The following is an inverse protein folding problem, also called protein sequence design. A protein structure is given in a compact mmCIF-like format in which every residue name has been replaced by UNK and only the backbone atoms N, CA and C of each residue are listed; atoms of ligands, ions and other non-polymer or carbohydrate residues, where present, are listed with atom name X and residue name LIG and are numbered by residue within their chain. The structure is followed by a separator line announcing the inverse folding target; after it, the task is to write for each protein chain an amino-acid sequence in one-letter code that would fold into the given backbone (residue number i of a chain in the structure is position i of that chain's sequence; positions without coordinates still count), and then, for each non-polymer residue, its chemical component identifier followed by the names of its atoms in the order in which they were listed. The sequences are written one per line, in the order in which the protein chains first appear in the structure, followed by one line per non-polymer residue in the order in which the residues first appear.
data_IF_101119059543
#
_entry.id   IF_101119059543
#
_cell.length_a   1.000
_cell.length_b   1.000
_cell.length_c   1.000
_cell.angle_alpha   90.00
_cell.angle_beta   90.00
_cell.angle_gamma   90.00
#
_symmetry.space_group_name_H-M   'P 1'
#
loop_
_entity.id
_entity.type
_entity.pdbx_description
1 polymer ?
#
# COMPACT_ATOMS: atom_id res chain seq x y z
N UNK A 1 9.32 -3.63 21.72
CA UNK A 1 9.92 -4.60 21.02
C UNK A 1 8.79 -6.12 20.82
N UNK A 2 8.85 -6.73 22.57
CA UNK A 2 8.62 -7.94 22.16
C UNK A 2 7.10 -8.16 22.50
N UNK A 3 6.21 -7.17 22.99
CA UNK A 3 4.73 -7.75 22.80
C UNK A 3 4.32 -7.60 21.71
N UNK A 4 5.10 -7.03 20.00
CA UNK A 4 4.46 -6.59 19.18
C UNK A 4 5.01 -7.77 18.37
N UNK A 5 6.36 -8.60 18.90
CA UNK A 5 6.63 -9.96 18.08
C UNK A 5 5.71 -10.82 18.51
N UNK A 6 5.29 -11.14 20.10
CA UNK A 6 4.42 -11.99 20.47
C UNK A 6 3.16 -11.84 19.50
N UNK A 7 2.28 -10.75 19.13
CA UNK A 7 1.36 -10.75 18.46
C UNK A 7 1.33 -11.21 16.60
N UNK A 8 2.74 -11.14 16.59
CA UNK A 8 3.25 -11.30 15.15
C UNK A 8 2.96 -13.43 15.23
N UNK A 9 3.92 -13.37 16.12
CA UNK A 9 3.44 -15.02 16.30
C UNK A 9 1.92 -15.83 16.52
N UNK A 10 1.51 -15.08 17.44
CA UNK A 10 -0.08 -15.20 18.02
C UNK A 10 -0.64 -15.45 16.39
N UNK A 11 -0.63 -14.21 15.69
CA UNK A 11 -1.32 -14.65 14.30
C UNK A 11 -1.47 -15.56 13.69
N UNK A 12 0.05 -15.94 13.61
CA UNK A 12 0.35 -17.32 12.99
C UNK A 12 -0.52 -18.47 13.22
N UNK A 13 -0.24 -18.43 14.51
CA UNK A 13 -0.99 -19.72 15.47
C UNK A 13 -2.54 -19.82 15.20
N UNK A 14 -3.19 -18.87 14.87
CA UNK A 14 -5.07 -18.52 14.93
C UNK A 14 -4.90 -19.92 13.71
N UNK A 15 -4.34 -20.25 12.87
CA UNK A 15 -4.42 -21.15 11.82
C UNK A 15 -4.20 -22.63 12.49
N UNK A 16 -3.61 -22.69 13.79
CA UNK A 16 -3.28 -24.26 14.26
C UNK A 16 -1.82 -24.86 13.26
N UNK A 17 -0.98 -24.45 13.27
CA UNK A 17 0.18 -24.64 12.19
C UNK A 17 1.06 -26.18 12.51
N UNK A 18 0.65 -27.27 11.78
CA UNK A 18 1.81 -28.21 12.18
C UNK A 18 3.19 -27.75 12.19
N UNK A 19 3.61 -26.89 11.46
CA UNK A 19 4.95 -26.48 11.10
C UNK A 19 5.10 -24.79 11.35
N UNK A 20 5.71 -24.50 12.35
CA UNK A 20 5.97 -23.19 12.51
C UNK A 20 7.15 -22.68 12.30
N UNK A 21 7.80 -22.10 11.52
CA UNK A 21 9.07 -21.48 11.04
C UNK A 21 9.17 -19.89 11.09
N UNK A 22 10.07 -19.84 12.23
CA UNK A 22 10.27 -18.01 13.10
C UNK A 22 12.05 -17.69 12.52
N UNK A 23 11.94 -16.45 11.95
CA UNK A 23 12.99 -16.15 11.76
C UNK A 23 13.24 -15.24 13.01
N UNK A 24 14.39 -15.50 13.36
CA UNK A 24 15.48 -14.66 14.52
C UNK A 24 13.98 -14.38 15.81
N UNK A 25 13.82 -15.04 16.58
CA UNK A 25 11.97 -15.12 16.93
C UNK A 25 12.60 -13.83 18.91
N UNK A 26 13.70 -13.89 19.12
CA UNK A 26 14.54 -13.32 20.25
C UNK A 26 15.17 -12.11 19.58
N UNK A 27 15.60 -11.87 18.81
CA UNK A 27 16.23 -10.51 18.38
C UNK A 27 15.49 -9.13 18.52
N UNK A 28 16.05 -8.42 19.14
CA UNK A 28 15.92 -7.19 20.21
C UNK A 28 15.19 -7.25 21.34
N UNK A 29 15.15 -8.41 21.65
CA UNK A 29 14.62 -8.78 23.30
C UNK A 29 15.39 -8.40 24.06
N UNK A 30 15.35 -8.41 25.88
CA UNK A 30 16.03 -8.48 26.80
C UNK A 30 15.53 -9.97 27.05
N UNK A 31 16.08 -10.45 28.20
CA UNK A 31 16.76 -12.17 28.34
C UNK A 31 15.41 -12.83 29.12
N UNK A 32 14.73 -11.74 29.63
CA UNK A 32 13.37 -12.13 30.31
C UNK A 32 12.41 -12.18 29.36
N UNK A 33 12.13 -11.32 28.66
CA UNK A 33 11.17 -11.41 27.15
C UNK A 33 11.29 -12.57 26.42
N UNK A 34 12.79 -12.58 25.76
CA UNK A 34 13.38 -13.96 24.78
C UNK A 34 12.64 -15.53 25.45
N UNK A 35 12.92 -15.22 26.96
CA UNK A 35 12.77 -16.82 27.63
C UNK A 35 11.35 -17.05 27.31
N UNK A 36 10.50 -15.66 27.86
CA UNK A 36 8.85 -16.15 27.62
C UNK A 36 8.76 -16.38 25.87
N UNK A 37 9.17 -15.88 25.09
CA UNK A 37 8.85 -16.19 23.76
C UNK A 37 9.29 -17.21 23.59
N UNK A 38 10.44 -18.26 23.95
CA UNK A 38 10.89 -19.47 24.00
C UNK A 38 10.01 -20.41 24.36
N UNK A 39 9.79 -20.59 26.07
CA UNK A 39 9.05 -20.79 26.21
C UNK A 39 7.61 -21.59 25.66
N UNK A 40 6.67 -20.12 25.34
CA UNK A 40 5.61 -20.70 24.20
C UNK A 40 6.01 -21.09 22.90
N UNK A 41 7.03 -21.01 22.51
CA UNK A 41 7.51 -21.90 21.37
C UNK A 41 7.28 -23.25 21.95
N UNK A 42 8.00 -23.75 22.72
CA UNK A 42 8.12 -24.89 23.70
C UNK A 42 7.09 -25.25 23.51
N UNK A 43 5.81 -24.94 24.43
CA UNK A 43 4.64 -25.15 24.62
C UNK A 43 3.68 -25.25 23.19
N UNK A 44 3.69 -25.00 22.45
CA UNK A 44 3.20 -24.84 20.97
C UNK A 44 3.86 -26.34 20.44
N UNK A 45 5.21 -26.44 20.36
CA UNK A 45 5.76 -28.04 19.94
C UNK A 45 5.37 -29.13 20.74
N UNK A 46 4.98 -29.20 21.83
CA UNK A 46 4.55 -29.99 23.04
C UNK A 46 3.02 -30.10 22.55
N UNK A 47 2.64 -29.26 22.14
CA UNK A 47 0.91 -29.46 21.52
C UNK A 47 0.66 -30.05 20.19
N UNK A 48 2.04 -30.17 19.89
CA UNK A 48 2.03 -31.44 18.66
C UNK A 48 2.63 -30.52 17.28
N UNK A 49 3.04 -29.51 17.35
CA UNK A 49 3.50 -28.58 15.99
C UNK A 49 4.84 -28.82 16.39
N UNK A 50 5.83 -29.14 14.94
CA UNK A 50 7.49 -28.75 14.66
C UNK A 50 7.10 -27.33 14.87
N UNK A 51 7.84 -26.83 15.30
CA UNK A 51 8.56 -25.43 15.58
C UNK A 51 10.34 -25.46 15.16
N UNK A 52 10.59 -24.72 13.97
CA UNK A 52 11.68 -24.41 13.45
C UNK A 52 12.24 -22.96 13.45
N UNK A 53 13.26 -22.87 14.50
CA UNK A 53 13.09 -21.31 14.27
C UNK A 53 15.32 -21.02 14.36
N UNK A 54 15.37 -20.03 14.19
CA UNK A 54 16.89 -19.09 13.68
C UNK A 54 17.10 -18.28 15.00
N UNK A 55 18.28 -18.99 15.38
CA UNK A 55 18.59 -17.73 16.97
C UNK A 55 19.95 -17.61 17.37
N UNK A 56 20.13 -16.29 16.68
CA UNK A 56 21.64 -15.96 17.10
C UNK A 56 21.67 -15.93 18.44
N UNK A 57 23.31 -16.49 18.99
CA UNK A 57 23.87 -16.80 20.62
C UNK A 57 22.13 -16.86 21.51
N UNK A 58 22.06 -17.50 21.92
CA UNK A 58 21.09 -18.54 22.90
C UNK A 58 22.09 -18.00 24.43
N UNK A 59 21.46 -17.66 25.20
CA UNK A 59 21.78 -17.82 26.42
C UNK A 59 21.63 -19.22 27.28
N UNK A 60 22.14 -19.46 28.26
CA UNK A 60 22.56 -20.56 28.44
C UNK A 60 21.25 -21.41 28.94
N UNK A 61 20.19 -20.64 29.36
CA UNK A 61 18.82 -20.62 29.81
C UNK A 61 18.05 -21.05 28.86
N UNK A 62 18.17 -20.44 27.70
CA UNK A 62 17.25 -20.63 26.43
C UNK A 62 17.64 -22.28 25.83
N UNK A 63 18.94 -21.88 25.57
CA UNK A 63 19.76 -23.25 25.04
C UNK A 63 19.02 -24.35 25.97
N UNK A 64 19.18 -24.73 26.84
CA UNK A 64 18.21 -25.89 27.49
C UNK A 64 16.71 -26.25 27.06
N UNK A 65 16.17 -25.33 26.66
CA UNK A 65 15.01 -25.49 26.16
C UNK A 65 14.35 -26.30 24.69
N UNK A 66 15.87 -26.48 24.35
CA UNK A 66 15.70 -26.66 22.54
C UNK A 66 15.78 -28.15 22.72
N UNK A 67 15.15 -28.80 21.66
CA UNK A 67 15.07 -30.42 21.62
C UNK A 67 16.13 -31.04 20.67
N UNK A 68 16.21 -29.61 19.69
CA UNK A 68 17.15 -30.39 18.95
C UNK A 68 17.64 -29.03 17.99
N UNK A 69 19.44 -29.08 17.42
CA UNK A 69 20.29 -28.03 17.05
C UNK A 69 20.85 -28.38 15.50
N UNK A 70 20.40 -27.64 14.79
CA UNK A 70 21.72 -27.69 13.42
C UNK A 70 22.57 -26.46 13.95
N UNK A 71 23.79 -26.67 13.71
CA UNK A 71 24.41 -25.93 13.61
C UNK A 71 24.68 -25.48 12.11
N UNK A 72 25.00 -24.14 11.79
CA UNK A 72 25.38 -23.82 10.01
C UNK A 72 26.74 -23.09 10.04
N UNK A 73 27.36 -23.20 8.93
CA UNK A 73 28.52 -22.39 8.76
C UNK A 73 28.52 -22.09 7.18
N UNK A 74 28.60 -21.13 6.38
CA UNK A 74 28.76 -20.94 5.16
C UNK A 74 28.10 -21.41 4.51
N UNK A 75 26.93 -22.22 4.80
CA UNK A 75 25.92 -23.10 3.98
C UNK A 75 25.88 -24.17 4.32
N UNK A 76 26.88 -24.60 4.84
CA UNK A 76 27.26 -26.10 5.56
C UNK A 76 26.87 -26.34 6.88
N UNK A 77 26.23 -27.40 6.71
CA UNK A 77 25.93 -28.54 7.96
C UNK A 77 26.87 -28.85 8.96
N UNK A 78 27.00 -27.87 9.89
CA UNK A 78 28.53 -28.78 10.70
C UNK A 78 27.93 -29.48 12.20
N UNK A 79 26.67 -29.02 12.70
CA UNK A 79 25.98 -30.42 13.23
C UNK A 79 24.30 -30.02 12.83
N UNK A 80 24.21 -31.65 13.47
CA UNK A 80 22.72 -31.99 13.07
C UNK A 80 22.61 -33.01 14.23
N UNK A 81 21.69 -32.57 15.48
CA UNK A 81 21.18 -33.68 16.45
C UNK A 81 20.54 -32.90 17.80
N UNK A 82 20.20 -33.90 18.74
CA UNK A 82 19.92 -33.61 20.27
C UNK A 82 20.90 -32.36 20.38
N UNK A 83 19.72 -31.77 21.33
CA UNK A 83 20.71 -30.41 22.20
C UNK A 83 21.95 -31.35 23.09
N UNK A 84 21.30 -32.21 24.16
CA UNK A 84 21.84 -32.76 24.88
C UNK A 84 23.18 -33.80 24.50
N UNK A 85 23.68 -33.94 22.73
CA UNK A 85 24.90 -35.00 22.30
C UNK A 85 25.92 -33.99 21.99
N UNK A 86 25.47 -32.53 21.58
CA UNK A 86 26.20 -31.77 21.02
C UNK A 86 27.27 -31.12 21.94
N UNK A 87 27.95 -31.41 22.99
CA UNK A 87 29.05 -31.21 23.56
C UNK A 87 29.80 -32.16 23.74
N UNK A 88 28.81 -34.19 23.77
CA UNK A 88 29.92 -34.99 23.69
C UNK A 88 30.46 -34.96 22.35
N UNK A 89 29.50 -34.92 20.75
CA UNK A 89 29.98 -34.98 19.88
C UNK A 89 31.03 -33.80 19.12
N UNK A 90 30.82 -32.88 20.13
CA UNK A 90 32.82 -32.09 19.91
C UNK A 90 33.58 -32.17 20.82
N UNK A 91 33.50 -33.03 21.65
CA UNK A 91 34.08 -33.94 22.68
C UNK A 91 35.22 -34.85 21.99
N UNK A 92 34.48 -36.00 21.52
CA UNK A 92 35.07 -36.80 20.70
C UNK A 92 35.52 -36.34 19.61
N UNK A 93 35.47 -35.03 18.92
CA UNK A 93 36.71 -34.95 17.89
C UNK A 93 37.46 -34.04 18.22
N UNK A 94 37.86 -33.65 19.78
CA UNK A 94 39.12 -33.20 20.56
C UNK A 94 38.74 -31.94 21.20
N UNK A 95 37.44 -31.65 20.97
CA UNK A 95 36.96 -30.12 21.34
C UNK A 95 36.17 -29.91 22.29
N UNK A 96 36.53 -29.57 23.70
CA UNK A 96 36.14 -30.30 25.25
C UNK A 96 35.50 -28.50 25.60
N UNK A 97 34.19 -28.45 25.83
CA UNK A 97 33.73 -27.54 26.07
C UNK A 97 33.35 -27.20 27.65
N UNK A 98 34.42 -25.99 28.36
CA UNK A 98 34.86 -25.84 29.51
C UNK A 98 32.93 -26.26 30.19
N UNK A 99 33.37 -26.74 31.87
CA UNK A 99 31.78 -26.66 32.93
C UNK A 99 31.04 -25.20 33.00
N UNK A 100 32.03 -24.19 32.68
CA UNK A 100 30.97 -22.76 33.23
C UNK A 100 30.98 -22.15 31.94
N UNK A 101 31.02 -22.50 30.69
CA UNK A 101 30.94 -21.61 29.49
C UNK A 101 29.46 -22.08 28.92
N UNK A 102 28.93 -21.14 27.94
CA UNK A 102 27.66 -21.61 27.56
C UNK A 102 27.73 -22.83 26.39
N UNK A 103 27.39 -23.78 26.49
CA UNK A 103 27.27 -24.78 25.52
C UNK A 103 26.97 -24.18 23.71
N UNK A 104 26.38 -23.58 23.70
CA UNK A 104 25.80 -22.51 22.92
C UNK A 104 26.86 -21.58 22.07
N UNK A 105 27.37 -20.85 22.84
CA UNK A 105 28.43 -19.43 22.52
C UNK A 105 30.10 -20.36 22.45
N UNK A 106 30.17 -21.95 23.51
CA UNK A 106 30.99 -22.63 23.12
C UNK A 106 31.06 -23.10 20.85
N UNK A 107 30.00 -23.24 20.77
CA UNK A 107 29.94 -24.00 19.37
C UNK A 107 30.16 -22.63 18.33
N UNK A 108 29.28 -21.84 18.55
CA UNK A 108 29.67 -20.57 17.40
C UNK A 108 30.99 -19.97 17.83
N UNK A 109 31.92 -20.03 18.92
CA UNK A 109 33.18 -19.35 18.97
C UNK A 109 34.22 -20.51 18.28
N UNK A 110 33.71 -21.70 18.45
CA UNK A 110 34.46 -22.72 17.47
C UNK A 110 34.78 -22.72 16.20
N UNK A 111 33.03 -22.53 15.48
CA UNK A 111 33.13 -22.76 14.23
C UNK A 111 33.44 -21.05 13.51
N UNK A 112 33.36 -20.15 14.29
CA UNK A 112 33.75 -18.91 14.36
C UNK A 112 35.13 -18.60 13.97
N UNK A 113 36.44 -18.98 14.24
CA UNK A 113 37.78 -19.15 14.64
C UNK A 113 38.19 -19.91 13.29
N UNK A 114 37.37 -20.88 12.46
CA UNK A 114 38.03 -21.53 11.59
C UNK A 114 38.08 -20.87 9.73
N UNK A 115 39.07 -21.82 9.28
CA UNK A 115 38.77 -20.98 7.99
C UNK A 115 37.66 -21.75 7.24
N UNK A 116 36.95 -21.39 5.82
CA UNK A 116 35.81 -21.55 5.44
C UNK A 116 36.69 -22.99 4.29
N UNK A 117 37.57 -22.86 3.95
CA UNK A 117 38.34 -24.03 3.45
C UNK A 117 38.82 -24.87 4.08
N UNK A 118 39.27 -24.94 5.38
CA UNK A 118 39.31 -25.53 6.35
C UNK A 118 38.06 -26.58 6.49
N UNK A 119 36.77 -26.40 6.44
CA UNK A 119 35.36 -27.27 6.65
C UNK A 119 35.79 -28.72 6.40
N UNK A 120 36.76 -29.04 5.02
CA UNK A 120 36.50 -30.53 4.57
C UNK A 120 37.92 -30.98 4.84
N UNK A 121 38.86 -30.31 5.33
CA UNK A 121 40.20 -31.51 5.74
C UNK A 121 39.68 -32.05 7.09
N UNK A 122 39.30 -31.19 7.86
CA UNK A 122 38.42 -31.89 8.69
C UNK A 122 37.41 -33.07 8.74
N UNK A 123 37.34 -33.93 8.74
CA UNK A 123 36.25 -34.75 8.70
C UNK A 123 35.22 -34.78 9.92
N UNK A 124 34.99 -33.63 10.47
CA UNK A 124 34.73 -33.24 11.74
C UNK A 124 33.42 -32.76 11.35
N UNK A 125 33.23 -32.54 10.35
CA UNK A 125 31.46 -31.60 10.02
C UNK A 125 30.76 -32.78 9.46
N UNK A 126 30.81 -33.46 9.84
CA UNK A 126 29.89 -34.76 8.88
C UNK A 126 28.79 -34.86 9.83
N UNK A 127 27.47 -34.55 9.29
CA UNK A 127 26.26 -34.65 9.95
C UNK A 127 26.30 -35.99 11.15
N UNK A 128 26.39 -35.52 12.33
CA UNK A 128 25.80 -37.27 13.04
C UNK A 128 24.73 -38.29 12.19
N UNK A 129 25.46 -39.26 12.57
CA UNK A 129 24.71 -40.52 11.69
C UNK A 129 23.36 -40.34 12.67
N UNK A 130 22.17 -40.38 11.88
CA UNK A 130 20.95 -40.30 12.33
C UNK A 130 20.25 -41.37 13.10
N UNK A 131 21.17 -42.19 14.17
CA UNK A 131 21.19 -43.46 14.91
C UNK A 131 19.49 -43.14 15.39
N UNK A 132 19.11 -42.33 15.62
CA UNK A 132 17.78 -41.75 16.41
C UNK A 132 16.41 -41.11 15.52
N UNK A 133 16.89 -41.05 14.36
CA UNK A 133 15.75 -40.33 13.37
C UNK A 133 14.83 -41.07 13.13
N UNK A 134 14.02 -40.59 13.01
CA UNK A 134 12.04 -41.54 12.96
C UNK A 134 12.51 -41.58 11.27
N UNK A 135 12.00 -43.29 10.79
CA UNK A 135 12.24 -43.57 9.19
C UNK A 135 11.60 -42.21 8.22
N UNK A 136 12.84 -42.36 7.39
CA UNK A 136 11.82 -40.87 6.16
C UNK A 136 10.40 -40.99 6.20
N UNK A 137 10.08 -39.58 6.90
CA UNK A 137 8.81 -39.77 7.02
C UNK A 137 7.79 -40.25 5.13
N UNK A 138 6.94 -41.63 5.47
CA UNK A 138 6.12 -42.14 4.24
C UNK A 138 5.13 -40.59 4.34
N UNK A 139 5.57 -40.03 2.97
CA UNK A 139 4.63 -39.18 2.62
C UNK A 139 3.37 -38.60 3.47
N UNK A 140 3.34 -37.60 4.39
CA UNK A 140 1.97 -37.74 4.93
C UNK A 140 0.97 -36.84 4.08
N UNK A 141 -0.52 -37.65 3.72
CA UNK A 141 -1.12 -36.89 2.66
C UNK A 141 -1.02 -35.70 3.05
N UNK A 142 -1.27 -34.79 1.73
CA UNK A 142 -1.68 -33.37 2.49
C UNK A 142 -2.63 -32.99 2.93
N UNK A 143 -1.90 -32.58 4.77
CA UNK A 143 -3.17 -32.94 5.66
C UNK A 143 -4.19 -31.27 4.92
N UNK A 144 -5.01 -31.25 5.35
CA UNK A 144 -6.57 -30.29 5.02
C UNK A 144 -6.05 -29.33 3.88
N UNK A 145 -7.11 -29.96 3.19
CA UNK A 145 -6.90 -28.02 2.28
C UNK A 145 -7.37 -26.86 3.23
N UNK A 146 -6.61 -25.74 3.69
CA UNK A 146 -7.10 -24.76 4.21
C UNK A 146 -8.79 -24.55 3.73
N UNK A 147 -9.72 -24.51 4.33
CA UNK A 147 -10.73 -23.68 3.77
C UNK A 147 -10.57 -21.66 3.12
N UNK A 148 -10.61 -22.19 1.77
CA UNK A 148 -10.40 -21.11 1.33
C UNK A 148 -11.63 -19.85 1.84
N UNK A 149 -11.37 -18.92 2.40
CA UNK A 149 -12.16 -17.91 2.73
C UNK A 149 -13.37 -17.83 1.27
N UNK A 150 -14.46 -17.21 1.49
CA UNK A 150 -15.44 -16.49 -0.07
C UNK A 150 -14.97 -15.55 -0.17
N UNK A 151 -14.57 -15.24 -1.17
CA UNK A 151 -14.17 -13.94 -2.23
C UNK A 151 -14.42 -12.39 -1.51
N UNK A 152 -16.09 -12.94 -1.31
CA UNK A 152 -16.83 -11.57 -0.47
C UNK A 152 -16.74 -11.32 1.09
N UNK A 153 -16.44 -12.54 1.60
CA UNK A 153 -15.86 -12.22 3.25
C UNK A 153 -14.36 -11.52 3.26
N UNK A 154 -13.24 -11.83 2.33
CA UNK A 154 -12.15 -11.33 2.37
C UNK A 154 -12.55 -10.12 1.99
N UNK A 155 -13.28 -9.56 0.88
CA UNK A 155 -13.16 -8.03 1.27
C UNK A 155 -13.98 -7.14 2.02
N UNK A 156 -15.38 -7.54 2.51
CA UNK A 156 -15.55 -7.12 3.79
C UNK A 156 -14.87 -6.88 4.90
N UNK A 157 -14.10 -8.22 5.65
CA UNK A 157 -12.92 -7.57 6.29
C UNK A 157 -12.21 -6.98 6.10
N UNK A 158 -11.72 -7.19 4.94
CA UNK A 158 -10.74 -5.88 4.55
C UNK A 158 -11.24 -4.68 4.72
N UNK A 159 -12.58 -4.37 4.38
CA UNK A 159 -13.35 -2.61 3.99
C UNK A 159 -13.38 -2.47 5.32
N UNK A 160 -13.87 -3.04 6.36
CA UNK A 160 -14.30 -3.18 8.19
C UNK A 160 -12.91 -2.61 8.60
N UNK A 161 -12.02 -3.37 8.51
CA UNK A 161 -9.94 -3.18 9.03
C UNK A 161 -9.96 -2.05 8.21
N UNK A 162 -9.87 -1.64 7.33
CA UNK A 162 -9.65 -0.15 6.52
C UNK A 162 -10.24 1.46 7.01
N UNK A 163 -11.88 0.52 7.25
CA UNK A 163 -12.47 1.65 7.78
C UNK A 163 -12.48 2.24 9.02
N UNK A 164 -12.11 1.16 10.17
CA UNK A 164 -11.66 1.27 11.55
C UNK A 164 -10.10 1.63 11.59
N UNK A 165 -9.06 1.99 10.70
CA UNK A 165 -8.05 1.91 10.44
C UNK A 165 -8.26 3.79 10.41
N UNK A 166 -9.17 4.28 8.84
CA UNK A 166 -9.30 5.42 8.45
C UNK A 166 -9.58 6.42 9.86
N UNK A 167 -11.21 5.65 10.43
CA UNK A 167 -11.51 6.89 11.51
C UNK A 167 -10.95 6.64 12.62
N UNK A 168 -9.40 5.90 13.05
CA UNK A 168 -8.81 5.97 14.18
C UNK A 168 -7.61 6.80 14.15
N UNK A 169 -6.78 7.00 12.91
CA UNK A 169 -6.00 7.70 12.38
C UNK A 169 -6.06 9.32 12.17
N UNK A 170 -6.66 9.50 13.23
CA UNK A 170 -6.43 11.14 13.57
C UNK A 170 -5.53 11.74 13.39
N UNK A 171 -4.30 11.52 13.68
CA UNK A 171 -3.15 12.66 12.87
C UNK A 171 -3.18 12.29 11.56
N UNK A 172 -3.45 11.68 10.64
CA UNK A 172 -3.50 11.60 9.01
C UNK A 172 -4.95 12.36 8.63
N UNK A 173 -5.95 11.79 9.35
CA UNK A 173 -7.48 12.59 9.25
C UNK A 173 -6.65 14.34 9.44
N UNK A 174 -6.71 14.46 10.31
CA UNK A 174 -5.87 16.17 10.71
C UNK A 174 -5.08 16.57 9.94
N UNK A 175 -4.06 16.16 9.03
CA UNK A 175 -3.36 16.71 8.77
C UNK A 175 -4.05 16.70 6.95
N UNK A 176 -4.46 15.67 7.12
CA UNK A 176 -5.28 15.72 5.35
C UNK A 176 -6.78 16.43 5.49
N UNK A 177 -7.80 16.64 6.24
CA UNK A 177 -8.44 17.94 6.09
C UNK A 177 -8.55 19.18 6.53
N UNK A 178 -7.31 19.11 7.53
CA UNK A 178 -6.79 20.96 8.13
C UNK A 178 -5.80 21.52 6.81
N UNK A 179 -5.34 20.86 5.98
CA UNK A 179 -4.42 21.14 5.12
C UNK A 179 -5.85 21.99 3.90
N UNK A 180 -6.08 20.65 3.71
CA UNK A 180 -7.27 20.88 2.74
C UNK A 180 -8.52 21.66 2.76
N UNK A 181 -8.68 22.67 4.03
CA UNK A 181 -9.61 23.46 5.00
C UNK A 181 -8.57 24.72 4.11
N UNK A 182 -7.86 24.56 4.60
CA UNK A 182 -6.91 26.13 4.67
C UNK A 182 -6.67 26.72 3.91
N UNK A 183 -6.23 25.78 2.34
CA UNK A 183 -5.90 25.68 0.56
C UNK A 183 -7.02 26.19 0.24
N UNK A 184 -8.34 25.66 0.35
CA UNK A 184 -9.41 26.09 -0.04
C UNK A 184 -9.58 26.98 0.68
N UNK A 185 -9.88 27.79 1.54
CA UNK A 185 -10.29 28.68 1.98
C UNK A 185 -9.50 30.15 1.22
N UNK A 186 -8.17 29.68 1.28
CA UNK A 186 -6.98 30.73 0.98
C UNK A 186 -8.13 31.17 -0.74
N UNK A 187 -7.41 29.88 -1.58
CA UNK A 187 -8.11 30.26 -3.04
C UNK A 187 -9.41 30.58 -2.88
N UNK A 188 -10.46 30.30 -2.14
CA UNK A 188 -11.97 30.44 -2.55
C UNK A 188 -11.75 31.95 -2.23
N UNK A 189 -10.91 32.77 -0.92
CA UNK A 189 -11.24 34.28 -0.69
C UNK A 189 -10.30 34.76 -2.13
N UNK A 190 -9.89 34.13 -2.65
CA UNK A 190 -8.95 35.19 -3.54
C UNK A 190 -9.75 34.86 -4.98
N UNK A 191 -10.20 34.07 -5.12
CA UNK A 191 -11.38 33.99 -5.95
C UNK A 191 -12.64 34.35 -6.06
N UNK A 192 -12.70 35.30 -4.73
CA UNK A 192 -14.37 35.97 -4.34
C UNK A 192 -15.32 36.31 -5.27
N UNK A 193 -16.13 36.08 -5.10
CA UNK A 193 -17.44 36.49 -6.77
C UNK A 193 -17.11 36.05 -8.04
N UNK A 194 -15.90 35.63 -8.30
CA UNK A 194 -15.87 34.99 -9.33
C UNK A 194 -16.66 34.15 -10.74
N UNK A 195 -17.67 34.20 -10.17
CA UNK A 195 -19.03 33.50 -10.56
C UNK A 195 -19.80 34.45 -10.93
N UNK A 196 -20.19 35.23 -9.58
CA UNK A 196 -21.37 36.18 -9.54
C UNK A 196 -20.86 37.25 -11.47
N UNK A 197 -22.71 37.58 -11.11
CA UNK A 197 -23.16 37.97 -12.70
C UNK A 197 -23.14 39.61 -12.05
N UNK A 198 -22.24 40.40 -12.63
CA UNK A 198 -22.11 42.03 -13.34
C UNK A 198 -22.77 42.08 -14.66
N UNK A 199 -23.53 42.80 -14.39
CA UNK A 199 -24.60 42.71 -15.94
C UNK A 199 -23.51 43.78 -16.99
N UNK A 200 -22.35 44.28 -16.31
CA UNK A 200 -21.44 45.74 -17.09
C UNK A 200 -20.12 44.40 -17.32
N UNK A 201 -19.69 43.18 -16.83
CA UNK A 201 -18.13 42.72 -17.59
C UNK A 201 -18.72 41.51 -18.47
N UNK A 202 -19.23 41.22 -19.65
CA UNK A 202 -18.79 40.15 -20.58
C UNK A 202 -17.28 38.97 -19.89
N UNK A 203 -16.41 40.33 -19.72
CA UNK A 203 -14.53 40.47 -19.27
C UNK A 203 -14.48 38.91 -18.55
N UNK A 204 -15.17 38.76 -17.28
CA UNK A 204 -15.29 37.95 -16.19
C UNK A 204 -15.45 36.19 -16.80
N UNK A 205 -16.18 36.20 -17.75
CA UNK A 205 -16.26 34.31 -18.05
C UNK A 205 -14.53 33.91 -17.88
N UNK A 206 -13.38 34.50 -18.50
CA UNK A 206 -12.07 33.75 -18.53
C UNK A 206 -11.55 33.76 -16.91
N UNK A 207 -11.52 34.68 -16.26
CA UNK A 207 -11.65 34.01 -14.84
C UNK A 207 -12.48 33.13 -14.21
N UNK A 208 -13.69 33.15 -14.38
CA UNK A 208 -14.42 32.78 -13.81
C UNK A 208 -13.77 30.73 -14.38
N UNK A 209 -13.98 30.51 -15.66
CA UNK A 209 -13.28 29.38 -16.02
C UNK A 209 -11.80 28.99 -15.53
N UNK A 210 -11.14 29.97 -15.42
CA UNK A 210 -9.77 29.92 -14.62
C UNK A 210 -9.77 29.59 -13.16
N UNK A 211 -10.71 30.27 -12.42
CA UNK A 211 -11.19 29.60 -11.53
C UNK A 211 -11.70 28.45 -11.01
N UNK A 212 -12.91 27.51 -11.59
CA UNK A 212 -13.21 26.81 -11.90
C UNK A 212 -11.79 25.59 -12.19
N UNK A 213 -10.96 25.84 -12.87
CA UNK A 213 -9.93 24.74 -13.44
C UNK A 213 -8.84 24.88 -12.42
N UNK A 214 -8.69 26.03 -11.58
CA UNK A 214 -8.23 25.93 -10.36
C UNK A 214 -8.25 25.17 -9.35
N UNK A 215 -9.83 24.96 -9.15
CA UNK A 215 -9.93 24.59 -7.98
C UNK A 215 -10.00 22.71 -8.07
N UNK A 216 -10.73 22.64 -9.83
CA UNK A 216 -10.47 20.95 -10.22
C UNK A 216 -8.82 21.12 -9.53
N UNK A 217 -8.03 21.64 -10.48
CA UNK A 217 -6.88 21.31 -10.17
C UNK A 217 -6.13 20.83 -9.06
N UNK A 218 -6.48 21.28 -7.60
CA UNK A 218 -6.43 21.48 -6.53
C UNK A 218 -7.69 20.47 -5.54
N UNK A 219 -8.47 19.68 -6.43
CA UNK A 219 -8.94 18.08 -6.09
C UNK A 219 -7.88 17.16 -6.91
N UNK A 220 -7.53 17.50 -7.76
CA UNK A 220 -6.77 16.42 -8.44
C UNK A 220 -5.11 16.22 -7.43
N UNK A 221 -4.51 17.28 -7.38
CA UNK A 221 -3.39 17.47 -6.61
C UNK A 221 -3.62 16.83 -4.68
N UNK A 222 -4.55 17.35 -4.60
CA UNK A 222 -5.26 16.74 -2.83
C UNK A 222 -5.37 15.35 -2.88
N UNK A 223 -6.54 14.80 -3.87
CA UNK A 223 -6.83 13.52 -3.65
C UNK A 223 -5.32 12.55 -3.66
N UNK A 224 -4.77 13.00 -4.95
CA UNK A 224 -3.26 12.21 -5.06
C UNK A 224 -2.27 11.93 -3.70
N UNK A 225 -2.14 13.18 -3.55
CA UNK A 225 -0.81 13.40 -2.46
C UNK A 225 -1.40 12.86 -1.03
N UNK A 226 -2.66 13.10 -0.72
CA UNK A 226 -3.31 11.76 0.07
C UNK A 226 -2.98 10.33 0.49
N UNK A 227 -3.34 9.69 -1.38
CA UNK A 227 -2.87 8.22 -1.14
C UNK A 227 -1.13 8.00 -1.34
N UNK A 228 -1.01 8.95 -1.82
CA UNK A 228 0.89 8.87 -2.50
C UNK A 228 1.25 8.57 -1.00
N UNK A 229 0.78 9.21 0.31
CA UNK A 229 1.62 9.45 2.19
C UNK A 229 1.26 8.11 2.67
N UNK A 230 0.21 7.84 2.25
CA UNK A 230 -0.55 6.42 3.11
C UNK A 230 -0.49 5.28 2.86
N UNK A 231 -0.23 5.16 1.25
CA UNK A 231 -0.25 3.87 0.77
C UNK A 231 0.70 3.37 1.19
N UNK A 232 2.28 3.90 0.75
CA UNK A 232 3.58 3.02 1.22
C UNK A 232 3.41 2.46 2.09
N UNK A 233 2.89 3.10 3.11
CA UNK A 233 2.96 2.50 4.82
C UNK A 233 2.29 1.12 5.11
N UNK A 234 1.01 0.97 4.29
CA UNK A 234 0.45 -0.20 4.75
C UNK A 234 0.84 -0.82 3.43
N UNK A 235 1.30 -0.92 2.15
CA UNK A 235 1.81 -1.58 1.35
C UNK A 235 2.40 -2.88 2.02
N UNK A 236 3.59 -3.24 3.00
CA UNK A 236 4.40 -4.09 4.01
C UNK A 236 3.38 -4.98 4.28
N UNK A 237 2.71 -4.46 5.06
CA UNK A 237 1.64 -5.07 5.84
C UNK A 237 1.08 -6.05 4.75
N UNK A 238 0.14 -5.68 3.74
CA UNK A 238 -0.33 -6.20 2.59
C UNK A 238 0.71 -7.13 2.06
N UNK A 239 1.70 -7.07 1.54
CA UNK A 239 2.90 -8.11 0.89
C UNK A 239 2.97 -9.23 2.51
N UNK A 240 3.07 -8.94 3.07
CA UNK A 240 3.24 -10.11 4.51
C UNK A 240 1.76 -11.20 4.47
N UNK A 241 0.47 -10.04 4.51
CA UNK A 241 -0.35 -10.91 4.33
C UNK A 241 -0.69 -11.76 2.82
N UNK A 242 -0.31 -11.52 2.33
CA UNK A 242 -0.46 -11.58 0.42
C UNK A 242 0.54 -13.13 0.41
N UNK A 243 1.49 -13.07 0.88
CA UNK A 243 2.92 -14.00 1.15
C UNK A 243 1.86 -15.50 1.80
N UNK A 244 1.43 -15.01 3.10
CA UNK A 244 0.96 -15.99 4.13
C UNK A 244 -0.44 -16.30 3.21
N UNK A 245 -0.86 -15.97 2.13
CA UNK A 245 -2.17 -16.22 1.24
C UNK A 245 -3.24 -16.20 2.75
N UNK A 246 -3.15 -15.12 3.40
CA UNK A 246 -4.63 -14.84 4.16
C UNK A 246 -5.82 -14.36 3.13
N UNK A 247 -5.51 -13.64 2.17
CA UNK A 247 -6.80 -13.09 0.99
C UNK A 247 -6.01 -12.76 -0.35
N UNK A 248 -6.76 -12.85 -1.42
CA UNK A 248 -6.28 -12.96 -2.68
C UNK A 248 -5.99 -10.84 -2.84
N UNK A 249 -5.05 -11.18 -3.79
CA UNK A 249 -4.47 -9.31 -4.09
C UNK A 249 -5.92 -9.02 -4.80
N UNK A 250 -6.79 -9.41 -5.65
CA UNK A 250 -8.10 -8.79 -5.79
C UNK A 250 -8.90 -8.07 -4.56
N UNK A 251 -8.83 -9.35 -3.71
CA UNK A 251 -9.99 -8.84 -2.45
C UNK A 251 -9.59 -7.39 -1.73
N UNK A 252 -8.19 -7.43 -1.69
CA UNK A 252 -7.77 -6.35 -1.22
C UNK A 252 -7.90 -4.83 -2.02
N UNK A 253 -7.64 -4.83 -2.98
CA UNK A 253 -8.12 -4.02 -3.84
C UNK A 253 -9.58 -3.49 -3.60
N UNK A 254 -10.81 -4.32 -3.61
CA UNK A 254 -11.94 -4.33 -3.75
C UNK A 254 -12.50 -3.81 -2.55
N UNK A 255 -11.82 -4.89 -1.43
CA UNK A 255 -12.29 -4.18 -0.33
C UNK A 255 -11.64 -2.65 0.67
N UNK A 256 -10.64 -2.22 -0.28
CA UNK A 256 -9.97 -1.07 0.09
C UNK A 256 -10.70 0.41 -0.70
N UNK A 257 -11.18 0.23 -1.78
CA UNK A 257 -11.70 1.08 -2.48
C UNK A 257 -12.89 2.06 -2.34
N UNK A 258 -13.87 0.81 -1.88
CA UNK A 258 -15.15 1.55 -0.91
C UNK A 258 -14.91 2.72 -0.15
N UNK A 259 -13.89 2.10 0.59
CA UNK A 259 -13.40 3.27 2.23
C UNK A 259 -12.75 4.78 1.31
N UNK A 260 -11.92 4.04 0.70
CA UNK A 260 -11.13 4.95 -0.06
C UNK A 260 -11.72 6.38 -1.12
N UNK A 261 -13.13 5.10 -1.32
CA UNK A 261 -14.13 6.19 -2.16
C UNK A 261 -14.81 7.08 -1.55
N UNK A 262 -15.39 7.20 -0.37
CA UNK A 262 -15.81 7.51 0.65
C UNK A 262 -15.26 8.58 0.99
N UNK A 263 -13.84 8.68 2.02
CA UNK A 263 -12.57 9.87 2.38
C UNK A 263 -13.02 10.86 1.39
N UNK A 264 -12.54 10.22 -0.18
CA UNK A 264 -11.97 11.36 -1.47
C UNK A 264 -13.43 12.13 -1.27
N UNK A 265 -14.80 11.07 -1.09
CA UNK A 265 -16.25 12.00 -1.34
C UNK A 265 -16.06 13.15 -0.46
N UNK A 266 -15.99 12.84 1.10
CA UNK A 266 -15.51 14.09 1.81
C UNK A 266 -14.90 15.08 1.50
N UNK A 267 -13.52 14.49 0.83
CA UNK A 267 -12.52 15.80 0.65
C UNK A 267 -13.06 16.77 -0.62
N UNK A 268 -13.73 15.97 -1.24
CA UNK A 268 -14.13 16.92 -2.18
C UNK A 268 -15.31 17.60 -2.27
N UNK A 269 -16.95 17.01 -1.34
CA UNK A 269 -17.26 17.74 -0.81
C UNK A 269 -17.18 18.56 0.19
N UNK A 270 -16.01 18.75 0.57
CA UNK A 270 -15.95 19.85 2.00
C UNK A 270 -14.91 20.78 0.79
N UNK A 271 -14.04 20.64 -0.55
CA UNK A 271 -13.44 21.18 -1.01
C UNK A 271 -14.54 22.16 -1.59
N UNK A 272 -15.59 21.60 -2.16
CA UNK A 272 -16.84 21.87 -3.20
C UNK A 272 -17.89 23.41 -1.89
N UNK A 273 -17.88 22.88 -1.01
CA UNK A 273 -18.58 23.91 0.54
C UNK A 273 -17.89 24.81 0.34
N UNK A 274 -16.76 24.26 0.89
CA UNK A 274 -15.95 26.28 0.97
C UNK A 274 -15.92 26.90 -0.34
N UNK A 275 -15.62 26.33 -1.93
CA UNK A 275 -15.52 26.99 -2.96
C UNK A 275 -16.40 27.86 -3.42
N UNK A 276 -18.35 26.59 -3.40
CA UNK A 276 -19.12 27.04 -4.42
C UNK A 276 -19.38 28.37 -3.72
N UNK A 277 -19.69 28.58 -2.70
CA UNK A 277 -20.16 29.73 -1.94
C UNK A 277 -19.90 30.93 -1.98
N UNK A 278 -17.96 31.02 -1.86
CA UNK A 278 -17.81 31.82 -1.89
C UNK A 278 -16.76 32.51 -3.06
N UNK A 279 -16.99 31.64 -4.26
CA UNK A 279 -16.70 31.97 -5.60
C UNK A 279 -17.90 32.04 -6.41
N UNK A 280 -19.57 31.87 -5.50
CA UNK A 280 -20.33 32.13 -6.27
C UNK A 280 -20.72 31.72 -7.56
N UNK A 281 -20.67 29.86 -7.25
CA UNK A 281 -20.69 28.69 -8.08
C UNK A 281 -22.33 29.30 -8.72
N UNK A 282 -22.46 28.70 -9.79
CA UNK A 282 -24.38 28.44 -10.31
C UNK A 282 -24.44 27.46 -10.60
N UNK A 283 -23.54 25.96 -11.16
CA UNK A 283 -23.91 24.85 -11.30
C UNK A 283 -24.48 24.18 -10.33
N UNK A 284 -24.99 22.52 -10.98
CA UNK A 284 -26.19 22.63 -9.42
C UNK A 284 -24.66 21.38 -8.97
N UNK A 285 -24.92 22.06 -7.63
CA UNK A 285 -23.96 20.94 -6.61
C UNK A 285 -24.19 19.67 -6.62
N UNK A 286 -24.69 18.63 -6.94
CA UNK A 286 -24.77 17.71 -7.06
C UNK A 286 -24.05 16.96 -7.79
N UNK A 287 -24.09 17.29 -9.43
CA UNK A 287 -23.50 17.27 -10.26
C UNK A 287 -21.88 17.76 -10.38
N UNK A 288 -21.38 18.75 -9.75
CA UNK A 288 -20.35 19.36 -9.81
C UNK A 288 -19.60 18.60 -9.12
N UNK A 289 -20.33 17.97 -7.79
CA UNK A 289 -19.82 17.18 -6.42
C UNK A 289 -19.26 15.65 -7.42
N UNK A 290 -20.39 14.96 -8.41
CA UNK A 290 -20.43 13.66 -8.50
C UNK A 290 -18.95 14.01 -9.68
N UNK A 291 -18.73 15.16 -10.68
CA UNK A 291 -17.78 15.28 -11.75
C UNK A 291 -16.61 15.58 -11.17
N UNK A 292 -16.16 16.23 -9.60
CA UNK A 292 -14.97 16.14 -9.02
C UNK A 292 -14.72 14.97 -8.24
N UNK A 293 -15.85 14.56 -7.52
CA UNK A 293 -15.77 13.27 -6.82
C UNK A 293 -14.75 11.99 -8.18
N UNK A 294 -15.75 12.03 -9.32
CA UNK A 294 -15.15 11.18 -10.44
C UNK A 294 -13.33 11.44 -10.14
N UNK A 295 -13.42 12.95 -10.74
CA UNK A 295 -11.79 13.50 -10.66
C UNK A 295 -10.75 12.73 -10.18
N UNK A 296 -11.18 13.08 -8.70
CA UNK A 296 -10.69 12.28 -7.09
C UNK A 296 -9.71 10.80 -6.93
N UNK A 297 -11.33 9.79 -7.99
CA UNK A 297 -11.25 8.74 -7.78
C UNK A 297 -9.73 8.13 -9.13
N UNK A 298 -10.35 9.01 -9.75
CA UNK A 298 -9.20 8.93 -10.93
C UNK A 298 -7.59 9.25 -11.05
N UNK A 299 -7.22 10.08 -9.87
CA UNK A 299 -6.11 10.62 -9.83
C UNK A 299 -5.83 9.65 -8.60
N UNK A 300 -6.54 9.30 -7.67
CA UNK A 300 -6.12 8.21 -6.59
C UNK A 300 -5.90 6.85 -7.37
N UNK A 301 -6.44 6.60 -8.44
CA UNK A 301 -5.93 5.14 -9.46
C UNK A 301 -5.11 5.71 -9.97
N UNK A 302 -4.52 6.31 -10.61
CA UNK A 302 -3.18 6.54 -11.05
C UNK A 302 -2.04 6.55 -9.84
N UNK A 303 -2.32 7.55 -8.95
CA UNK A 303 -1.28 7.34 -7.79
C UNK A 303 -1.17 6.34 -7.22
N UNK A 304 -1.89 5.46 -7.07
CA UNK A 304 -1.78 3.94 -7.00
C UNK A 304 -0.79 3.11 -7.61
N UNK A 305 -0.98 3.55 -8.90
CA UNK A 305 0.03 2.80 -10.10
C UNK A 305 1.20 3.04 -9.91
N UNK A 306 1.42 3.85 -9.49
CA UNK A 306 3.07 4.67 -9.39
C UNK A 306 3.33 3.65 -7.61
N UNK A 307 2.69 4.04 -6.74
CA UNK A 307 2.43 3.96 -5.52
C UNK A 307 2.67 1.98 -5.61
N UNK A 308 2.12 1.29 -5.81
CA UNK A 308 2.47 -0.19 -6.75
C UNK A 308 4.19 -0.05 -7.00
N UNK A 309 4.01 0.42 -8.02
CA UNK A 309 5.76 0.24 -8.32
C UNK A 309 6.83 0.87 -7.55
N UNK A 310 6.40 1.42 -6.76
CA UNK A 310 7.68 2.28 -6.32
C UNK A 310 7.61 2.59 -4.80
N UNK A 311 8.16 2.02 -4.02
CA UNK A 311 8.19 1.71 -2.09
C UNK A 311 8.46 3.02 -1.17
N UNK A 312 9.15 4.32 -1.87
CA UNK A 312 9.18 5.43 -1.17
C UNK A 312 8.42 6.09 -1.39
N UNK A 313 8.00 6.84 -0.46
CA UNK A 313 7.05 8.37 0.09
C UNK A 313 7.76 9.08 -1.42
N UNK A 314 8.50 9.26 -1.21
CA UNK A 314 9.47 10.64 -1.78
C UNK A 314 9.56 10.69 -3.26
N UNK A 315 9.52 9.42 -3.57
CA UNK A 315 10.18 9.27 -4.78
C UNK A 315 8.20 9.38 -5.68
N UNK A 316 7.30 8.38 -4.95
CA UNK A 316 5.91 8.65 -5.30
C UNK A 316 5.38 9.95 -5.71
N UNK A 317 5.89 10.86 -4.67
CA UNK A 317 5.59 12.39 -4.59
C UNK A 317 6.04 12.80 -5.78
N UNK A 318 7.43 12.71 -6.22
CA UNK A 318 7.76 13.47 -7.07
C UNK A 318 7.75 12.97 -8.66
N UNK A 319 7.04 11.68 -8.46
CA UNK A 319 6.38 11.13 -10.17
C UNK A 319 4.79 11.58 -9.90
N UNK A 320 4.44 12.28 -9.06
CA UNK A 320 2.94 12.76 -9.34
C UNK A 320 2.98 13.86 -9.84
N UNK A 321 4.38 15.04 -9.67
CA UNK A 321 3.69 16.02 -10.51
C UNK A 321 4.16 15.94 -12.12
N UNK A 322 4.92 15.14 -12.63
CA UNK A 322 5.23 14.78 -14.03
C UNK A 322 4.49 14.12 -14.56
N UNK A 323 2.98 14.08 -13.96
CA UNK A 323 1.92 12.97 -14.41
C UNK A 323 0.60 13.72 -14.53
N UNK A 324 0.94 14.62 -13.57
CA UNK A 324 -0.63 16.13 -13.30
C UNK A 324 -0.36 16.84 -14.33
N UNK A 325 0.90 17.33 -14.48
CA UNK A 325 0.94 19.04 -15.11
C UNK A 325 0.74 18.86 -16.49
N UNK A 326 1.23 17.51 -17.03
CA UNK A 326 0.71 17.74 -18.63
C UNK A 326 -0.89 17.82 -18.74
N UNK A 327 -1.42 16.91 -17.50
CA UNK A 327 -2.83 17.22 -18.10
C UNK A 327 -3.49 18.63 -18.10
N UNK A 328 -2.93 19.78 -17.48
CA UNK A 328 -3.39 20.95 -17.50
C UNK A 328 -3.13 21.61 -19.00
N UNK A 329 -2.24 21.11 -19.75
CA UNK A 329 -1.70 22.03 -21.00
C UNK A 329 -2.84 21.48 -21.82
N UNK A 330 -3.41 19.69 -21.91
CA UNK A 330 -4.07 18.81 -22.99
C UNK A 330 -5.40 19.26 -22.57
N UNK A 331 -5.81 20.17 -21.33
CA UNK A 331 -7.61 20.12 -21.18
C UNK A 331 -8.03 21.95 -21.74
N UNK A 332 -7.22 22.81 -22.39
CA UNK A 332 -7.59 23.62 -22.84
C UNK A 332 -7.33 24.99 -22.16
N UNK A 333 -6.90 24.70 -21.03
CA UNK A 333 -7.03 25.97 -20.07
C UNK A 333 -5.75 26.95 -20.73
N UNK A 334 -4.37 26.65 -21.00
CA UNK A 334 -3.19 27.76 -21.44
C UNK A 334 -3.34 27.36 -23.20
N UNK A 335 -3.78 26.79 -23.60
CA UNK A 335 -3.91 26.31 -25.20
C UNK A 335 -5.25 25.55 -25.74
N UNK A 336 -5.82 26.65 -27.03
CA UNK A 336 -6.57 25.99 -27.03
C UNK A 336 -6.94 24.43 -27.55
N UNK A 337 -7.40 23.44 -27.39
CA UNK A 337 -7.43 22.29 -27.65
C UNK A 337 -7.16 22.17 -29.53
N UNK A 338 -7.95 23.08 -30.45
CA UNK A 338 -7.72 23.04 -31.58
C UNK A 338 -6.35 23.72 -32.00
N UNK A 339 -5.63 24.15 -31.74
CA UNK A 339 -4.27 24.66 -31.76
C UNK A 339 -3.08 23.72 -31.08
N UNK A 340 -3.93 22.87 -30.56
CA UNK A 340 -2.35 21.69 -30.38
C UNK A 340 -2.40 20.65 -31.18
N UNK A 341 -0.86 20.68 -31.21
CA UNK A 341 -0.73 19.93 -32.67
C UNK A 341 -1.56 18.33 -33.41
N UNK A 342 -1.93 18.35 -34.57
CA UNK A 342 -2.39 16.93 -34.42
C UNK A 342 -2.09 15.52 -33.62
N UNK A 343 -0.89 15.65 -34.12
CA UNK A 343 0.19 14.22 -33.34
C UNK A 343 -0.04 14.40 -31.63
N UNK A 344 -0.24 15.44 -31.15
CA UNK A 344 -0.81 15.19 -29.86
C UNK A 344 -1.80 15.21 -29.35
N UNK A 345 -2.94 15.76 -30.22
CA UNK A 345 -4.23 16.31 -29.81
C UNK A 345 -4.99 14.79 -29.29
N UNK A 346 -4.72 13.69 -29.43
CA UNK A 346 -5.43 12.46 -28.90
C UNK A 346 -4.71 12.40 -27.26
N UNK A 347 -3.59 12.98 -26.67
CA UNK A 347 -3.17 12.79 -25.38
C UNK A 347 -4.32 13.40 -24.45
N UNK A 348 -4.98 14.26 -24.91
CA UNK A 348 -6.50 14.60 -24.04
C UNK A 348 -7.29 13.74 -23.42
N UNK A 349 -7.37 12.77 -23.83
CA UNK A 349 -8.20 11.36 -24.02
C UNK A 349 -7.69 10.53 -22.68
N UNK A 350 -6.41 10.83 -22.56
CA UNK A 350 -6.22 9.61 -21.33
C UNK A 350 -5.71 10.87 -19.94
N UNK A 351 -5.93 12.03 -20.25
CA UNK A 351 -6.18 12.89 -18.65
C UNK A 351 -7.93 13.07 -18.40
N UNK A 352 -7.13 12.73 -16.73
CA UNK A 352 -8.73 12.63 -16.28
C UNK A 352 -9.03 13.77 -16.40
N UNK A 353 -8.10 14.96 -16.19
CA UNK A 353 -8.83 16.34 -15.42
C UNK A 353 -9.88 16.72 -17.38
N UNK A 354 -9.44 16.20 -18.35
CA UNK A 354 -10.51 16.64 -19.51
C UNK A 354 -12.28 16.25 -19.38
N UNK A 355 -12.14 14.80 -18.96
CA UNK A 355 -13.45 14.62 -18.28
C UNK A 355 -14.24 15.31 -17.48
N UNK A 356 -13.58 16.16 -16.32
CA UNK A 356 -14.05 16.22 -15.35
C UNK A 356 -14.01 18.07 -15.66
N UNK A 357 -13.53 18.36 -16.39
CA UNK A 357 -13.82 19.87 -16.91
C UNK A 357 -14.99 19.72 -18.01
N UNK A 358 -15.06 19.30 -19.26
CA UNK A 358 -15.90 18.67 -20.17
C UNK A 358 -17.35 18.74 -19.08
N UNK A 359 -17.36 18.19 -17.98
CA UNK A 359 -18.57 18.03 -17.22
C UNK A 359 -18.93 19.42 -16.55
N UNK A 360 -17.86 19.56 -15.88
CA UNK A 360 -17.90 21.18 -15.03
C UNK A 360 -18.78 22.26 -16.29
N UNK A 361 -17.82 22.26 -17.74
CA UNK A 361 -18.46 23.26 -18.35
C UNK A 361 -19.84 23.18 -18.61
N UNK A 362 -20.17 22.00 -18.71
CA UNK A 362 -21.86 21.79 -19.64
C UNK A 362 -22.58 22.12 -18.06
N UNK A 363 -22.13 21.75 -17.07
CA UNK A 363 -22.63 22.01 -15.51
C UNK A 363 -23.28 23.26 -14.97
N UNK A 364 -21.98 24.00 -15.24
CA UNK A 364 -21.85 25.32 -14.39
C UNK A 364 -21.84 26.36 -15.49
N UNK A 365 -21.54 26.54 -17.40
CA UNK A 365 -21.80 27.53 -17.85
C UNK A 365 -23.25 27.05 -18.74
N UNK A 366 -23.48 26.12 -19.00
CA UNK A 366 -24.75 25.86 -20.05
C UNK A 366 -25.81 25.78 -20.07
N UNK A 367 -26.33 25.56 -18.52
CA UNK A 367 -27.89 25.85 -17.94
C UNK A 367 -28.37 27.11 -17.93
N UNK A 368 -27.83 28.08 -17.77
CA UNK A 368 -28.24 29.69 -18.02
C UNK A 368 -27.15 30.97 -19.10
N UNK A 369 -27.10 30.21 -19.99
CA UNK A 369 -26.44 31.68 -21.03
C UNK A 369 -27.32 32.32 -21.64
N UNK A 370 -27.35 33.41 -21.49
CA UNK A 370 -28.58 34.05 -21.85
C UNK A 370 -28.16 34.73 -23.16
N UNK A 371 -28.75 34.96 -24.00
CA UNK A 371 -29.37 35.48 -25.78
C UNK A 371 -27.86 36.41 -25.67
N UNK A 372 -27.34 37.06 -24.66
CA UNK A 372 -26.12 37.88 -25.35
C UNK A 372 -24.73 37.25 -24.92
N UNK A 373 -24.97 35.47 -24.29
CA UNK A 373 -23.76 35.29 -23.78
C UNK A 373 -23.55 34.05 -24.28
N UNK A 374 -24.44 33.86 -25.21
CA UNK A 374 -24.35 32.63 -25.57
C UNK A 374 -23.31 32.09 -26.72
N UNK A 375 -22.68 33.21 -27.79
CA UNK A 375 -21.71 32.75 -28.06
C UNK A 375 -20.16 33.25 -27.59
N UNK A 376 -20.06 33.47 -26.81
CA UNK A 376 -18.87 33.34 -25.38
C UNK A 376 -18.96 31.75 -24.79
N UNK A 377 -19.88 31.31 -24.60
CA UNK A 377 -20.42 29.90 -24.17
C UNK A 377 -19.80 28.91 -25.05
N UNK A 378 -20.29 29.07 -26.74
CA UNK A 378 -20.18 28.06 -27.46
C UNK A 378 -19.12 28.16 -27.97
N UNK A 379 -17.71 29.55 -27.58
CA UNK A 379 -16.55 29.82 -28.08
C UNK A 379 -15.75 28.92 -27.00
N UNK A 380 -16.33 28.78 -25.39
CA UNK A 380 -15.44 28.59 -24.46
C UNK A 380 -15.46 26.86 -24.60
N UNK A 381 -16.22 26.45 -25.31
CA UNK A 381 -16.84 24.85 -25.51
C UNK A 381 -16.20 24.38 -26.87
N UNK A 382 -16.14 25.13 -27.82
CA UNK A 382 -15.13 24.78 -29.31
C UNK A 382 -13.25 25.29 -28.21
N UNK A 383 -13.01 25.67 -27.74
CA UNK A 383 -11.87 25.94 -27.40
C UNK A 383 -11.57 24.83 -26.73
N UNK A 384 -12.35 23.82 -25.56
CA UNK A 384 -12.13 23.04 -25.22
C UNK A 384 -12.86 21.94 -25.29
N UNK A 385 -13.21 21.75 -26.83
CA UNK A 385 -13.49 20.41 -27.83
C UNK A 385 -14.63 20.04 -26.69
N UNK A 386 -15.34 20.46 -26.40
CA UNK A 386 -16.73 19.33 -25.81
C UNK A 386 -17.52 19.98 -25.99
N UNK A 387 -18.32 18.49 -26.54
CA UNK A 387 -20.26 18.32 -27.08
C UNK A 387 -20.82 18.12 -26.06
N UNK A 388 -22.05 18.85 -25.61
CA UNK A 388 -23.52 18.38 -25.19
C UNK A 388 -23.65 17.13 -24.80
N UNK A 389 -23.94 16.80 -26.03
CA UNK A 389 -24.75 15.57 -26.27
C UNK A 389 -24.07 14.77 -26.20
N UNK A 390 -22.36 14.48 -25.68
CA UNK A 390 -21.89 13.55 -25.20
C UNK A 390 -21.34 13.22 -23.97
N UNK A 391 -22.47 14.53 -23.15
CA UNK A 391 -22.26 14.00 -21.37
C UNK A 391 -21.70 12.78 -21.12
N UNK A 392 -22.75 11.87 -21.62
CA UNK A 392 -22.54 10.44 -20.82
C UNK A 392 -21.56 9.76 -21.09
N UNK A 393 -20.87 10.48 -22.42
CA UNK A 393 -19.59 9.47 -23.08
C UNK A 393 -18.33 10.29 -22.15
N UNK A 394 -18.69 11.20 -21.86
CA UNK A 394 -17.38 11.89 -20.87
C UNK A 394 -17.32 11.25 -19.61
N UNK A 395 -18.72 10.77 -18.72
CA UNK A 395 -18.67 9.54 -17.65
C UNK A 395 -17.90 8.26 -18.08
N UNK A 396 -18.88 8.01 -18.80
CA UNK A 396 -18.36 6.85 -19.01
C UNK A 396 -17.19 6.33 -19.36
N UNK A 397 -16.19 7.37 -20.54
CA UNK A 397 -14.62 7.20 -20.50
C UNK A 397 -14.00 7.32 -19.21
N UNK A 398 -14.41 8.31 -18.13
CA UNK A 398 -14.03 8.42 -16.92
C UNK A 398 -14.08 6.87 -15.99
N UNK A 399 -15.13 6.62 -15.98
CA UNK A 399 -15.22 5.21 -14.90
C UNK A 399 -14.40 4.26 -15.55
N UNK A 400 -14.25 4.32 -17.24
CA UNK A 400 -13.48 3.21 -17.73
C UNK A 400 -12.18 3.57 -17.54
N UNK A 401 -11.38 4.28 -17.55
CA UNK A 401 -10.28 5.44 -17.00
C UNK A 401 -9.79 4.33 -16.20
N UNK A 402 -10.63 4.81 -14.58
CA UNK A 402 -10.42 4.27 -13.39
C UNK A 402 -10.51 3.19 -13.04
N UNK A 403 -11.08 2.41 -13.84
CA UNK A 403 -11.44 0.79 -13.74
C UNK A 403 -10.12 0.28 -14.51
N UNK A 404 -9.59 0.46 -15.89
CA UNK A 404 -8.49 0.08 -16.18
C UNK A 404 -7.53 0.76 -15.35
N UNK A 405 -7.11 1.82 -14.56
CA UNK A 405 -5.96 2.13 -13.76
C UNK A 405 -5.70 1.34 -12.71
N UNK A 406 -7.00 0.96 -12.20
CA UNK A 406 -7.04 0.15 -11.01
C UNK A 406 -6.52 -1.42 -11.04
N UNK A 407 -7.15 -2.02 -12.85
CA UNK A 407 -6.73 -3.38 -12.76
C UNK A 407 -5.01 -3.12 -13.21
N UNK A 408 -4.12 -2.06 -13.76
CA UNK A 408 -3.36 -1.89 -13.65
C UNK A 408 -2.69 -1.45 -12.53
N UNK A 409 -3.06 -1.36 -11.74
CA UNK A 409 -1.87 -1.15 -10.23
C UNK A 409 -2.37 -2.11 -9.35
N UNK A 410 -3.44 -3.05 -9.84
CA UNK A 410 -3.63 -4.35 -9.38
C UNK A 410 -2.66 -5.15 -9.66
N UNK A 411 -2.58 -5.04 -11.13
CA UNK A 411 -1.13 -6.11 -12.20
C UNK A 411 0.46 -5.75 -11.43
N UNK A 412 0.37 -4.45 -11.23
CA UNK A 412 2.26 -4.17 -10.58
C UNK A 412 2.11 -4.33 -9.60
N UNK A 413 0.86 -4.35 -8.53
CA UNK A 413 1.43 -5.00 -7.07
C UNK A 413 1.90 -6.52 -7.27
N UNK A 414 0.88 -7.40 -7.77
CA UNK A 414 0.97 -8.73 -7.86
C UNK A 414 2.22 -9.10 -8.62
N UNK A 415 2.41 -8.43 -9.79
CA UNK A 415 3.86 -8.48 -10.41
C UNK A 415 4.93 -8.53 -9.59
N UNK A 416 5.09 -6.84 -8.57
CA UNK A 416 6.40 -6.91 -8.07
C UNK A 416 6.45 -7.27 -6.80
N UNK A 417 5.03 -7.83 -6.14
CA UNK A 417 5.31 -8.67 -4.76
C UNK A 417 6.23 -9.95 -4.57
N UNK A 418 6.45 -10.58 -5.71
CA UNK A 418 7.27 -11.63 -5.96
C UNK A 418 8.88 -11.39 -5.82
N UNK A 419 9.03 -10.21 -6.31
CA UNK A 419 10.43 -9.68 -6.62
C UNK A 419 11.39 -9.26 -5.60
N UNK A 420 10.31 -8.95 -4.50
CA UNK A 420 10.65 -7.88 -2.85
C UNK A 420 10.73 -9.00 -1.95
N UNK A 421 10.60 -10.07 -1.79
CA UNK A 421 10.74 -11.41 -1.34
C UNK A 421 12.01 -12.19 -1.59
#
# INVERSE_FOLDING_TARGET
GGQRKRVSVAVELVTHPKMLFLDEPTSGLDSASAAQVVDLLKSISVAGATVACTIHQPSSELFELFDWVILLKAGRVVYDGTRANMVEYFSNKGFMCPSDYNPADYAMDLIAERDEDKLDELDVFQPAPREDAPEPFSAVAPTRSVSVSDFFLECSWIMDREAKHWMRDTNALGARYGVCIFLNLIIALILQGVGGRDDTDSDNLAGHFGGVVMVAVMVMFGTAQALATEFPLQRPTFLREYVADTYSAAAYFLGKTPVEAASLLLQTALTLVITYWIMELRGNFGYLLLAWWALGLSCSATTLIVGCAVADVREIVEFISPLFVPQILFVGFFIRVNDIPVFLRWAQWLCSLKYCLSLTILIEFDEECTAEEAQVCEALREDNDTDPALWWLYILLNVLLIVVQRCIALFVLVKFSKSLY
#
